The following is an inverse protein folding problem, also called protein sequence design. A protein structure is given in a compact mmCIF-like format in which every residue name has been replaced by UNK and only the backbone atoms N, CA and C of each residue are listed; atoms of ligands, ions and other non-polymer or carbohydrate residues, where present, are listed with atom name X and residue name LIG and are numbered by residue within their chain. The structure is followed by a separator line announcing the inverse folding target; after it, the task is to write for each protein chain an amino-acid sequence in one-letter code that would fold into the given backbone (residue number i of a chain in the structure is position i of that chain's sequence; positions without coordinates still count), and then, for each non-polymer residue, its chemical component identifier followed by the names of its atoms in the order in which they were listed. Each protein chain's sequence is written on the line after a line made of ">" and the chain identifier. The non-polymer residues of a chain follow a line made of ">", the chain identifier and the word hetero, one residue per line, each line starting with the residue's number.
data_IF_990288695279
#
_entry.id   IF_990288695279
#
_cell.length_a   1.000
_cell.length_b   1.000
_cell.length_c   1.000
_cell.angle_alpha   90.00
_cell.angle_beta   90.00
_cell.angle_gamma   90.00
#
_symmetry.space_group_name_H-M   'P 1'
#
loop_
_entity.id
_entity.type
_entity.pdbx_description
1 polymer ?
#
# COMPACT_ATOMS: atom_id res chain seq x y z
N UNK A 1 18.82 11.26 -17.05
CA UNK A 1 17.60 10.81 -16.16
C UNK A 1 17.90 9.48 -15.91
N UNK A 2 17.32 9.07 -14.25
CA UNK A 2 16.90 7.92 -14.57
C UNK A 2 15.91 7.44 -14.68
N UNK A 3 15.55 6.36 -15.68
CA UNK A 3 14.70 5.68 -16.19
C UNK A 3 13.65 5.36 -14.84
N UNK A 4 13.84 5.00 -13.67
CA UNK A 4 13.24 4.11 -12.70
C UNK A 4 13.95 4.57 -11.59
N UNK A 5 12.72 5.39 -10.63
CA UNK A 5 13.73 5.22 -9.03
C UNK A 5 13.59 4.18 -8.29
N UNK A 6 14.49 3.57 -7.35
CA UNK A 6 14.35 2.89 -6.06
C UNK A 6 14.09 3.58 -4.57
N UNK A 7 12.95 2.45 -4.07
CA UNK A 7 12.70 3.12 -2.43
C UNK A 7 13.53 2.85 -2.23
N UNK A 8 14.13 3.79 -1.26
CA UNK A 8 15.02 4.19 -0.28
C UNK A 8 15.93 5.40 -1.50
N UNK A 9 16.18 5.45 -2.30
CA UNK A 9 17.03 6.65 -3.29
C UNK A 9 16.56 7.74 -2.93
N UNK A 10 17.12 9.00 -2.82
CA UNK A 10 16.81 10.41 -3.16
C UNK A 10 16.03 10.98 -4.12
N UNK A 11 16.36 10.47 -4.88
CA UNK A 11 15.37 10.44 -6.06
C UNK A 11 13.92 9.96 -6.13
N UNK A 12 14.05 9.20 -5.43
CA UNK A 12 12.29 8.44 -5.29
C UNK A 12 11.90 9.38 -4.25
N UNK A 13 12.43 10.32 -3.07
CA UNK A 13 11.56 11.03 -2.47
C UNK A 13 10.78 12.60 -2.80
N UNK A 14 10.34 12.45 -4.37
CA UNK A 14 10.08 13.30 -4.66
C UNK A 14 8.39 13.15 -4.98
N UNK A 15 7.29 13.62 -4.42
CA UNK A 15 5.99 13.29 -5.33
C UNK A 15 5.94 14.07 -6.73
N UNK A 16 6.08 15.11 -6.86
CA UNK A 16 6.06 15.51 -8.03
C UNK A 16 6.84 14.64 -9.44
N UNK A 17 7.40 13.46 -8.98
CA UNK A 17 8.15 12.69 -9.72
C UNK A 17 7.65 11.32 -9.73
N UNK A 18 7.49 10.17 -8.70
CA UNK A 18 7.20 9.20 -8.29
C UNK A 18 5.65 8.88 -7.78
N UNK A 19 4.69 10.23 -7.12
CA UNK A 19 3.79 10.31 -6.92
C UNK A 19 3.88 10.06 -4.99
N UNK A 20 2.94 10.41 -4.57
CA UNK A 20 2.54 10.56 -3.02
C UNK A 20 3.00 8.94 -2.26
N UNK A 21 2.12 8.24 -2.78
CA UNK A 21 2.78 6.74 -2.40
C UNK A 21 4.05 6.54 -2.63
N UNK A 22 4.63 6.48 -3.99
CA UNK A 22 5.84 6.31 -3.95
C UNK A 22 7.15 6.88 -2.94
N UNK A 23 6.57 8.08 -2.82
CA UNK A 23 7.45 9.19 -2.26
C UNK A 23 7.67 9.01 -1.30
N UNK A 24 6.53 8.85 0.06
CA UNK A 24 6.07 8.52 0.95
C UNK A 24 6.81 6.93 1.72
N UNK A 25 6.88 5.97 1.00
CA UNK A 25 7.76 4.94 1.17
C UNK A 25 8.80 4.93 0.92
N UNK A 26 9.36 5.72 0.27
CA UNK A 26 10.87 6.11 -0.40
C UNK A 26 11.52 6.41 0.94
N UNK A 27 10.73 7.96 1.54
CA UNK A 27 11.54 8.43 2.83
C UNK A 27 11.46 7.70 3.97
N UNK A 28 10.57 6.33 4.14
CA UNK A 28 10.30 6.04 5.30
C UNK A 28 10.52 4.46 5.23
N UNK A 29 11.72 4.15 4.21
CA UNK A 29 12.60 2.73 3.42
C UNK A 29 14.33 2.71 4.14
N UNK A 30 14.63 3.90 4.81
CA UNK A 30 15.69 4.13 5.63
C UNK A 30 15.50 3.82 6.95
N UNK A 31 14.24 3.58 7.58
CA UNK A 31 13.69 3.71 9.01
C UNK A 31 13.15 2.64 9.78
N UNK A 32 12.41 1.74 8.16
CA UNK A 32 11.05 1.06 8.60
C UNK A 32 11.76 -0.45 7.36
N UNK A 33 10.66 -1.36 7.62
CA UNK A 33 11.21 -2.63 6.59
C UNK A 33 10.28 -2.29 5.82
N UNK A 34 10.76 -1.50 4.62
CA UNK A 34 9.79 -1.60 3.18
C UNK A 34 10.27 -2.48 2.41
N UNK A 35 9.62 -3.21 1.84
CA UNK A 35 9.72 -4.05 0.36
C UNK A 35 10.00 -3.55 -0.31
N UNK A 36 11.12 -4.21 -0.96
CA UNK A 36 12.05 -3.89 -1.98
C UNK A 36 11.16 -3.10 -3.36
N UNK A 37 11.26 -2.29 -3.90
CA UNK A 37 10.42 -1.61 -5.31
C UNK A 37 11.29 -0.63 -5.87
N UNK A 38 10.70 -0.29 -7.15
CA UNK A 38 11.01 0.78 -7.80
C UNK A 38 9.91 1.45 -8.24
N UNK A 39 9.72 3.23 -8.81
CA UNK A 39 8.92 3.57 -9.30
C UNK A 39 9.12 4.07 -10.67
N UNK A 40 8.14 4.03 -11.64
CA UNK A 40 8.58 4.38 -12.80
C UNK A 40 7.88 6.18 -12.49
N UNK A 41 8.54 7.23 -13.21
CA UNK A 41 8.44 8.33 -12.78
C UNK A 41 7.03 8.75 -13.64
N UNK A 42 6.59 9.76 -13.19
CA UNK A 42 5.31 10.21 -13.86
C UNK A 42 5.17 10.20 -15.54
N UNK A 43 4.21 9.43 -15.65
CA UNK A 43 4.24 9.37 -17.25
C UNK A 43 2.56 9.79 -17.51
N UNK A 44 2.69 10.73 -18.78
CA UNK A 44 1.19 11.87 -19.57
C UNK A 44 0.12 10.28 -19.79
N UNK A 45 -1.20 10.14 -18.98
CA UNK A 45 -1.65 9.25 -18.92
C UNK A 45 -2.52 9.27 -20.46
N UNK A 46 -2.74 10.31 -21.00
CA UNK A 46 -3.34 10.43 -22.32
C UNK A 46 -2.59 9.70 -23.41
N UNK A 47 -1.50 9.39 -23.16
CA UNK A 47 -0.99 8.32 -24.27
C UNK A 47 -1.34 7.52 -24.33
N UNK A 48 -2.36 6.74 -23.11
CA UNK A 48 -2.47 5.11 -23.19
C UNK A 48 -1.90 4.45 -22.93
N UNK A 49 -0.40 4.65 -23.27
CA UNK A 49 0.41 3.43 -23.38
C UNK A 49 1.84 4.24 -23.07
N UNK A 50 2.43 2.78 -22.15
CA UNK A 50 3.68 3.28 -22.24
C UNK A 50 5.34 3.10 -22.96
N UNK A 51 5.41 4.10 -23.12
CA UNK A 51 6.37 4.58 -24.23
C UNK A 51 7.38 3.04 -24.35
N UNK A 52 7.62 2.97 -25.77
CA UNK A 52 8.38 1.31 -26.16
C UNK A 52 9.73 1.51 -25.50
N UNK A 53 10.64 3.09 -25.41
CA UNK A 53 11.63 3.32 -24.72
C UNK A 53 11.64 2.73 -23.49
N UNK A 54 10.91 2.73 -22.72
CA UNK A 54 10.81 2.30 -21.11
C UNK A 54 10.69 0.93 -20.86
N UNK A 55 10.43 -0.02 -22.03
CA UNK A 55 10.42 -1.53 -22.10
C UNK A 55 11.59 -2.10 -21.40
N UNK A 56 12.71 -1.41 -22.19
CA UNK A 56 14.01 -2.40 -21.64
C UNK A 56 14.35 -2.01 -20.32
N UNK A 57 14.14 -0.69 -20.06
CA UNK A 57 14.23 -0.26 -18.63
C UNK A 57 13.68 -0.67 -17.36
N UNK A 58 11.66 -0.96 -17.76
CA UNK A 58 11.35 -1.50 -16.72
C UNK A 58 11.72 -3.00 -16.84
N UNK A 59 12.07 -3.79 -17.36
CA UNK A 59 12.04 -5.30 -18.09
C UNK A 59 13.77 -5.34 -17.16
N UNK A 60 14.28 -4.48 -17.09
CA UNK A 60 16.04 -4.43 -16.16
C UNK A 60 15.78 -4.34 -15.00
N UNK A 61 15.04 -3.16 -14.59
CA UNK A 61 14.30 -2.78 -13.24
C UNK A 61 13.78 -4.20 -12.50
N UNK A 62 12.79 -4.57 -13.10
CA UNK A 62 12.51 -5.54 -12.77
C UNK A 62 13.21 -7.44 -12.61
N UNK A 63 14.45 -7.83 -13.44
CA UNK A 63 15.35 -8.12 -13.19
C UNK A 63 16.45 -8.07 -12.03
N UNK A 64 16.96 -6.55 -11.64
CA UNK A 64 17.28 -6.16 -10.53
C UNK A 64 16.84 -6.43 -9.04
N UNK A 65 15.50 -6.13 -9.15
CA UNK A 65 14.61 -6.35 -7.98
C UNK A 65 14.52 -7.81 -7.98
N UNK A 66 14.53 -8.42 -8.48
CA UNK A 66 14.30 -10.14 -7.96
C UNK A 66 16.07 -10.63 -7.56
N UNK A 67 16.91 -10.25 -8.02
CA UNK A 67 18.59 -9.95 -7.40
C UNK A 67 18.29 -9.46 -6.06
N UNK A 68 17.38 -8.59 -5.58
CA UNK A 68 17.58 -8.13 -4.52
C UNK A 68 17.01 -8.80 -3.43
N UNK A 69 15.58 -9.24 -4.06
CA UNK A 69 14.59 -10.02 -3.12
C UNK A 69 15.26 -11.73 -3.26
N UNK A 70 16.30 -12.20 -3.87
CA UNK A 70 16.81 -13.29 -3.63
C UNK A 70 15.72 -14.23 -4.86
N UNK A 71 15.17 -13.95 -5.73
CA UNK A 71 14.22 -14.71 -6.62
C UNK A 71 14.41 -14.16 -8.41
N UNK A 72 14.08 -15.28 -9.11
CA UNK A 72 14.34 -15.13 -9.87
C UNK A 72 13.58 -14.55 -10.88
N UNK A 73 11.84 -14.99 -9.97
CA UNK A 73 10.80 -13.81 -10.68
C UNK A 73 9.56 -13.71 -9.22
N UNK A 74 10.44 -12.61 -8.88
CA UNK A 74 9.44 -12.03 -7.58
C UNK A 74 8.08 -11.74 -7.69
N UNK A 75 7.53 -11.93 -6.66
CA UNK A 75 6.02 -11.81 -6.65
C UNK A 75 6.14 -9.92 -6.79
N UNK A 76 5.52 -9.32 -7.38
CA UNK A 76 5.33 -8.31 -7.23
C UNK A 76 3.83 -7.40 -7.52
N UNK A 77 3.14 -6.53 -6.62
CA UNK A 77 2.46 -5.52 -6.41
C UNK A 77 2.85 -4.04 -7.33
N UNK A 78 1.94 -4.15 -8.42
CA UNK A 78 1.90 -2.44 -9.53
C UNK A 78 1.12 -1.86 -8.60
N UNK A 79 1.39 -1.08 -8.68
CA UNK A 79 0.21 0.33 -7.93
C UNK A 79 0.56 1.62 -8.78
N UNK A 80 -0.50 2.27 -8.94
CA UNK A 80 -0.65 3.52 -9.46
C UNK A 80 -0.45 4.24 -7.95
N UNK A 81 0.69 5.51 -8.71
CA UNK A 81 1.04 6.40 -7.84
C UNK A 81 0.57 7.96 -8.11
N UNK A 82 -0.32 8.26 -8.18
CA UNK A 82 -0.85 9.38 -8.83
C UNK A 82 0.05 10.92 -8.33
N UNK A 83 0.27 11.78 -8.65
CA UNK A 83 1.09 12.78 -8.46
C UNK A 83 0.34 14.21 -7.40
N UNK A 84 -1.18 13.77 -7.34
CA UNK A 84 -2.10 14.31 -6.80
C UNK A 84 -3.10 13.61 -5.89
N UNK A 85 -2.45 12.83 -5.44
CA UNK A 85 -3.48 11.41 -4.93
C UNK A 85 -3.28 11.77 -3.03
N UNK A 86 -2.21 12.21 -2.64
CA UNK A 86 -1.65 12.87 -1.24
C UNK A 86 -1.98 13.68 -1.00
N UNK A 87 -2.80 14.91 -1.20
CA UNK A 87 -2.79 16.33 -1.02
C UNK A 87 -3.97 16.33 0.07
N UNK A 88 -3.50 17.20 0.83
CA UNK A 88 -4.45 17.39 2.27
C UNK A 88 -6.02 17.23 2.46
N UNK A 89 -6.29 17.65 1.13
CA UNK A 89 -7.88 17.60 0.48
C UNK A 89 -8.27 16.72 -0.15
N UNK A 90 -7.66 15.80 -0.55
CA UNK A 90 -7.96 14.92 -1.73
C UNK A 90 -7.38 13.58 -1.51
N UNK A 91 -8.05 12.30 -1.14
CA UNK A 91 -7.40 11.05 -0.84
C UNK A 91 -8.31 10.18 -2.06
N UNK A 92 -7.56 9.67 -2.98
CA UNK A 92 -8.28 9.01 -4.34
C UNK A 92 -8.32 7.10 -3.48
N UNK A 93 -8.68 6.92 -2.20
CA UNK A 93 -8.97 5.86 -1.59
C UNK A 93 -10.20 5.21 -2.99
N UNK A 94 -9.42 3.89 -3.17
CA UNK A 94 -10.14 2.90 -4.11
C UNK A 94 -10.35 3.49 -5.53
N UNK A 95 -9.67 4.60 -5.52
CA UNK A 95 -10.36 4.95 -7.31
C UNK A 95 -8.75 4.60 -8.16
N UNK A 96 -7.68 4.13 -7.64
CA UNK A 96 -6.18 3.95 -8.39
C UNK A 96 -6.60 1.76 -8.56
N UNK A 97 -6.18 1.68 -9.65
CA UNK A 97 -5.81 -0.08 -9.73
C UNK A 97 -4.59 -0.37 -8.92
N UNK A 98 -4.06 -1.50 -7.92
CA UNK A 98 -3.58 -2.31 -7.50
C UNK A 98 -3.65 -3.73 -8.69
N UNK A 99 -2.49 -4.29 -8.86
CA UNK A 99 -2.55 -5.64 -9.35
C UNK A 99 -1.12 -6.17 -8.83
N UNK A 100 -1.92 -7.09 -7.56
CA UNK A 100 -1.34 -8.23 -7.08
C UNK A 100 -1.09 -8.96 -7.44
N UNK A 101 0.54 -9.58 -6.91
CA UNK A 101 1.20 -11.02 -7.63
C UNK A 101 1.23 -11.26 -9.11
N UNK A 102 1.75 -10.10 -9.09
CA UNK A 102 2.67 -10.04 -10.47
C UNK A 102 3.56 -10.87 -10.86
N UNK A 103 3.71 -11.72 -11.99
CA UNK A 103 5.45 -12.54 -11.80
C UNK A 103 5.81 -12.55 -13.35
N UNK A 104 6.87 -12.17 -13.69
CA UNK A 104 7.47 -12.02 -14.97
C UNK A 104 7.63 -10.30 -15.53
N UNK A 105 8.35 -10.37 -16.70
CA UNK A 105 8.63 -8.80 -17.05
C UNK A 105 7.42 -8.32 -18.18
N UNK A 106 7.11 -9.50 -18.69
CA UNK A 106 6.02 -8.91 -19.52
C UNK A 106 4.64 -8.68 -18.95
N UNK A 107 4.27 -9.49 -17.81
CA UNK A 107 2.88 -9.55 -16.65
C UNK A 107 2.93 -8.12 -16.61
N UNK A 108 4.79 -7.73 -15.69
CA UNK A 108 4.68 -6.30 -15.22
C UNK A 108 4.66 -5.16 -16.14
N UNK A 109 4.99 -5.10 -17.39
CA UNK A 109 4.68 -4.21 -18.43
C UNK A 109 3.35 -4.19 -18.51
N UNK A 110 2.65 -5.25 -18.73
CA UNK A 110 1.02 -5.19 -18.80
C UNK A 110 0.58 -4.45 -17.71
N UNK A 111 0.88 -5.02 -16.44
CA UNK A 111 0.35 -4.19 -15.43
C UNK A 111 0.41 -2.54 -15.13
N UNK A 112 1.84 -2.49 -15.31
CA UNK A 112 2.08 -0.58 -15.55
C UNK A 112 1.12 -0.21 -16.82
N UNK A 113 0.72 -1.01 -17.65
CA UNK A 113 0.12 -0.24 -18.85
C UNK A 113 -1.33 -0.02 -18.35
N UNK A 114 -2.04 -1.32 -17.40
CA UNK A 114 -2.97 -0.99 -16.76
C UNK A 114 -3.19 0.28 -15.92
N UNK A 115 -1.92 0.24 -14.70
CA UNK A 115 -2.06 1.49 -13.87
C UNK A 115 -2.11 2.94 -14.97
N UNK A 116 -1.23 2.64 -15.89
CA UNK A 116 -1.47 4.14 -16.71
C UNK A 116 -2.28 4.42 -17.47
N UNK A 117 -3.36 3.58 -17.81
CA UNK A 117 -5.10 3.67 -17.95
C UNK A 117 -5.96 4.03 -17.16
N UNK A 118 -5.55 3.27 -16.06
CA UNK A 118 -6.82 3.82 -14.77
C UNK A 118 -6.82 5.44 -14.78
N UNK A 119 -5.41 5.83 -14.48
CA UNK A 119 -5.95 7.47 -14.55
C UNK A 119 -6.60 8.21 -15.25
N UNK A 120 -7.42 7.46 -16.49
CA UNK A 120 -8.06 8.44 -17.09
C UNK A 120 -9.35 7.42 -17.45
N UNK A 121 -9.68 6.56 -16.51
CA UNK A 121 -10.90 6.12 -16.36
C UNK A 121 -12.00 6.93 -16.24
N UNK A 122 -13.10 6.64 -16.70
CA UNK A 122 -14.73 7.39 -16.68
C UNK A 122 -14.60 7.67 -14.82
N UNK A 123 -14.19 6.67 -14.05
CA UNK A 123 -14.72 6.99 -12.16
C UNK A 123 -13.04 8.53 -12.15
N UNK A 124 -12.17 7.65 -12.51
CA UNK A 124 -10.87 9.01 -11.97
C UNK A 124 -11.15 10.11 -13.06
N UNK A 125 -11.75 10.05 -14.11
CA UNK A 125 -12.11 11.49 -14.56
C UNK A 125 -13.79 12.13 -13.99
N UNK A 126 -14.55 11.58 -13.72
CA UNK A 126 -15.07 12.01 -12.57
C UNK A 126 -14.93 12.62 -11.53
N UNK A 127 -14.33 11.71 -10.30
CA UNK A 127 -13.40 12.31 -9.38
C UNK A 127 -12.98 13.39 -9.30
N UNK A 128 -11.76 13.50 -10.37
CA UNK A 128 -11.12 15.20 -10.67
C UNK A 128 -12.16 16.33 -11.24
N UNK A 129 -13.22 15.72 -11.83
CA UNK A 129 -14.07 16.42 -12.10
C UNK A 129 -14.70 17.56 -10.83
N UNK A 130 -15.27 16.13 -10.34
CA UNK A 130 -16.04 16.67 -8.37
C UNK A 130 -15.13 17.20 -7.32
N UNK A 131 -13.65 17.02 -7.69
CA UNK A 131 -12.29 17.77 -6.57
C UNK A 131 -12.08 19.26 -7.51
N UNK A 132 -12.19 19.39 -8.46
CA UNK A 132 -11.96 20.69 -9.37
C UNK A 132 -10.30 20.70 -9.75
N UNK A 133 -10.23 19.09 -9.95
CA UNK A 133 -8.78 18.82 -10.30
C UNK A 133 -8.42 18.74 -11.73
N UNK A 134 -6.92 19.58 -12.42
CA UNK A 134 -7.10 19.39 -13.91
C UNK A 134 -7.33 18.36 -14.77
N UNK A 135 -7.86 18.29 -15.54
CA UNK A 135 -8.42 17.52 -16.62
C UNK A 135 -7.56 17.15 -18.02
N UNK A 136 -6.77 17.60 -18.09
CA UNK A 136 -5.47 18.01 -18.72
C UNK A 136 -4.38 18.21 -17.92
N UNK A 137 -3.33 17.05 -19.43
CA UNK A 137 -2.16 16.45 -18.96
C UNK A 137 -2.01 15.92 -17.44
N UNK A 138 -3.11 14.42 -16.90
CA UNK A 138 -3.30 14.35 -16.26
C UNK A 138 -1.60 13.05 -16.42
N UNK A 139 -1.18 12.88 -15.06
CA UNK A 139 0.04 12.02 -15.21
C UNK A 139 -0.25 11.47 -14.17
N UNK A 140 0.81 10.41 -14.08
CA UNK A 140 0.13 9.14 -13.11
C UNK A 140 2.12 8.34 -13.21
N UNK A 141 2.50 7.90 -12.12
CA UNK A 141 3.75 7.17 -11.84
C UNK A 141 3.00 5.85 -11.23
N UNK A 142 4.72 4.73 -11.36
CA UNK A 142 3.90 3.11 -11.04
C UNK A 142 4.90 2.92 -10.02
N UNK A 143 4.25 2.26 -9.20
CA UNK A 143 5.13 2.08 -8.43
C UNK A 143 5.17 0.17 -8.53
N UNK A 144 6.59 -0.39 -7.98
CA UNK A 144 6.64 -2.04 -8.68
C UNK A 144 7.23 -2.58 -7.41
N UNK A 145 6.49 -3.21 -6.55
CA UNK A 145 7.24 -3.49 -4.95
C UNK A 145 7.06 -5.08 -5.00
N UNK A 146 7.95 -5.31 -4.67
CA UNK A 146 7.91 -6.85 -3.96
C UNK A 146 6.78 -7.09 -3.31
N UNK A 147 5.51 -7.95 -2.99
CA UNK A 147 4.63 -8.91 -2.78
C UNK A 147 5.16 -9.44 -1.46
N UNK A 148 4.30 -9.12 -0.49
CA UNK A 148 4.85 -9.79 0.87
C UNK A 148 4.13 -10.85 0.69
N UNK A 149 4.72 -12.13 1.07
CA UNK A 149 3.56 -13.30 1.46
C UNK A 149 2.67 -13.39 2.66
N UNK A 150 2.33 -12.23 3.14
CA UNK A 150 1.42 -11.78 4.63
C UNK A 150 1.13 -13.20 4.89
N UNK A 151 1.10 -13.53 6.22
CA UNK A 151 0.93 -14.60 7.36
C UNK A 151 -0.79 -13.67 7.91
N UNK A 152 -0.54 -12.59 8.10
CA UNK A 152 -1.59 -11.54 8.90
C UNK A 152 -1.00 -10.13 8.29
N UNK A 153 -2.28 -9.30 7.64
CA UNK A 153 -2.04 -8.01 6.79
C UNK A 153 -3.22 -6.97 7.82
N UNK A 154 -2.82 -5.69 8.16
CA UNK A 154 -3.32 -4.80 9.21
C UNK A 154 -3.52 -3.64 8.28
N UNK A 155 -4.67 -2.55 8.57
CA UNK A 155 -4.79 -1.14 8.69
C UNK A 155 -4.51 -0.61 9.79
N UNK A 156 -3.74 0.00 10.19
CA UNK A 156 -3.42 0.88 11.15
C UNK A 156 -3.72 2.56 10.90
N UNK A 157 -4.36 3.08 12.29
CA UNK A 157 -4.73 4.67 12.40
C UNK A 157 -3.98 4.91 13.50
N UNK A 158 -3.26 5.84 13.26
CA UNK A 158 -2.60 6.64 14.62
C UNK A 158 -3.09 7.22 15.17
N UNK A 159 -4.76 7.66 14.93
CA UNK A 159 -5.52 8.38 15.73
C UNK A 159 -6.99 7.35 15.45
N UNK A 160 -7.96 7.35 16.31
CA UNK A 160 -9.33 6.76 15.96
C UNK A 160 -10.35 7.39 15.06
N UNK A 161 -10.45 6.80 13.72
CA UNK A 161 -11.43 7.92 12.74
C UNK A 161 -12.48 7.17 13.22
N UNK A 162 -13.10 6.37 13.83
CA UNK A 162 -14.41 6.50 14.43
C UNK A 162 -14.79 7.39 15.68
N UNK A 163 -14.05 7.37 16.75
CA UNK A 163 -14.45 8.45 18.03
C UNK A 163 -14.03 9.94 17.18
N UNK A 164 -12.64 10.17 16.46
CA UNK A 164 -12.13 11.55 16.53
C UNK A 164 -10.59 11.18 16.97
N UNK A 165 -10.57 10.64 18.24
CA UNK A 165 -9.47 10.63 19.03
C UNK A 165 -7.99 11.02 19.12
N UNK A 166 -7.41 11.62 19.20
CA UNK A 166 -6.07 11.40 19.05
C UNK A 166 -5.28 10.34 20.35
N UNK A 167 -5.90 10.28 21.06
CA UNK A 167 -4.63 9.75 21.81
C UNK A 167 -5.05 7.96 21.94
N UNK A 168 -5.49 7.27 20.92
CA UNK A 168 -6.05 5.83 20.48
C UNK A 168 -4.98 6.05 19.28
N UNK A 169 -4.80 4.35 18.63
CA UNK A 169 -3.99 3.83 17.66
C UNK A 169 -5.25 3.18 17.56
N UNK A 170 -6.15 2.97 16.63
CA UNK A 170 -6.50 1.85 16.15
C UNK A 170 -6.28 1.10 15.12
N UNK A 171 -6.09 -0.42 15.40
CA UNK A 171 -5.63 -1.28 14.14
C UNK A 171 -6.72 -2.70 13.78
N UNK A 172 -7.10 -2.89 12.28
CA UNK A 172 -7.76 -3.75 11.94
C UNK A 172 -6.80 -4.95 11.19
N UNK A 173 -7.31 -5.91 11.51
CA UNK A 173 -6.10 -7.17 10.63
C UNK A 173 -6.94 -8.21 10.72
N UNK A 174 -6.47 -8.89 9.36
CA UNK A 174 -7.04 -10.22 8.84
C UNK A 174 -5.41 -11.20 8.32
N UNK A 175 -6.24 -12.14 7.84
CA UNK A 175 -5.54 -12.88 7.96
C UNK A 175 -5.09 -13.12 6.59
N UNK A 176 -3.81 -13.62 5.68
CA UNK A 176 -3.46 -13.25 4.46
C UNK A 176 -3.21 -11.75 3.82
N UNK A 177 -3.39 -11.54 2.85
CA UNK A 177 -3.05 -10.51 1.87
C UNK A 177 -3.91 -9.02 2.34
N UNK A 178 -3.80 -8.17 2.61
CA UNK A 178 -4.65 -6.65 3.28
C UNK A 178 -5.71 -6.42 1.90
N UNK A 179 -5.73 -7.43 0.88
CA UNK A 179 -6.79 -6.66 -0.36
C UNK A 179 -8.07 -7.25 0.45
N UNK A 180 -8.07 -7.69 1.19
CA UNK A 180 -9.45 -8.17 1.65
C UNK A 180 -9.95 -6.94 2.96
N UNK A 181 -9.40 -6.36 3.50
CA UNK A 181 -9.56 -5.52 5.02
C UNK A 181 -9.72 -4.37 3.72
N UNK A 182 -8.73 -3.96 2.88
CA UNK A 182 -8.88 -2.44 2.27
C UNK A 182 -10.10 -2.57 1.78
N UNK A 183 -10.79 -3.64 0.46
CA UNK A 183 -11.48 -3.80 -0.33
C UNK A 183 -13.11 -3.70 0.77
N UNK A 184 -13.28 -3.73 2.08
CA UNK A 184 -14.29 -4.28 3.04
C UNK A 184 -15.14 -5.84 3.04
N UNK A 185 -14.93 -6.48 2.16
CA UNK A 185 -15.16 -7.91 2.11
C UNK A 185 -15.04 -8.98 3.09
N UNK A 186 -14.57 -8.43 4.23
CA UNK A 186 -14.22 -9.43 5.40
C UNK A 186 -14.63 -8.12 6.54
N UNK A 187 -15.08 -8.87 7.85
CA UNK A 187 -15.08 -8.33 8.84
C UNK A 187 -13.55 -8.67 9.91
N UNK A 188 -13.01 -7.56 9.96
CA UNK A 188 -11.32 -7.54 10.60
C UNK A 188 -11.81 -7.95 11.72
N UNK A 189 -10.68 -8.37 12.73
CA UNK A 189 -10.18 -7.64 14.01
C UNK A 189 -9.93 -6.44 14.19
N UNK A 190 -10.63 -6.32 15.42
CA UNK A 190 -9.83 -4.67 15.94
C UNK A 190 -9.75 -4.61 16.99
N UNK A 191 -8.58 -3.34 17.22
CA UNK A 191 -7.72 -3.39 18.99
C UNK A 191 -7.91 -1.84 18.39
N UNK A 192 -8.12 -1.44 19.75
CA UNK A 192 -7.42 -0.29 20.21
C UNK A 192 -6.63 0.13 21.28
N UNK A 193 -6.07 0.64 21.44
CA UNK A 193 -4.58 0.70 21.99
C UNK A 193 -4.09 2.65 22.68
N UNK A 194 -4.57 2.40 24.16
CA UNK A 194 -4.17 3.86 24.10
C UNK A 194 -2.51 3.98 24.42
N UNK A 195 -2.05 5.26 23.19
CA UNK A 195 -0.86 5.81 23.15
C UNK A 195 -0.19 5.90 24.52
N UNK A 196 -0.46 6.16 25.44
CA UNK A 196 0.36 6.99 26.46
C UNK A 196 0.79 5.65 26.98
N UNK A 197 0.18 4.73 27.65
CA UNK A 197 0.10 3.61 28.63
C UNK A 197 0.46 2.10 27.11
N UNK A 198 0.10 2.38 26.04
CA UNK A 198 0.46 1.78 24.96
C UNK A 198 -0.45 0.24 25.46
N UNK A 199 -1.56 0.26 26.09
CA UNK A 199 -2.76 -0.77 26.94
C UNK A 199 -3.21 -0.50 25.83
N UNK A 200 -4.15 -2.09 25.38
CA UNK A 200 -5.13 -2.23 24.77
C UNK A 200 -6.56 -2.10 25.44
N UNK A 201 -7.06 -1.14 25.33
CA UNK A 201 -8.16 -1.11 25.57
C UNK A 201 -9.25 -1.18 25.20
N UNK A 202 -9.63 -2.06 24.02
CA UNK A 202 -10.45 -2.32 23.06
C UNK A 202 -10.24 -3.71 22.31
N UNK A 203 -10.84 -4.80 22.37
CA UNK A 203 -10.40 -5.98 21.47
C UNK A 203 -11.57 -6.68 21.02
N UNK A 204 -11.83 -6.69 19.58
CA UNK A 204 -12.77 -7.01 19.26
C UNK A 204 -12.43 -8.06 18.10
N UNK A 205 -12.56 -9.61 18.34
CA UNK A 205 -12.28 -11.32 17.27
C UNK A 205 -13.51 -10.96 16.99
N UNK A 206 -12.88 -10.90 15.70
CA UNK A 206 -14.59 -10.97 15.10
C UNK A 206 -14.08 -13.30 13.66
N UNK A 207 -15.32 -13.29 13.84
CA UNK A 207 -15.71 -14.51 12.89
C UNK A 207 -14.82 -13.90 11.09
N UNK A 208 -13.57 -14.78 11.26
CA UNK A 208 -13.13 -14.15 10.14
C UNK A 208 -13.36 -15.85 8.76
N UNK A 209 -14.21 -15.52 8.08
CA UNK A 209 -14.63 -16.55 7.28
C UNK A 209 -13.73 -16.92 6.04
N UNK A 210 -13.43 -15.41 5.32
CA UNK A 210 -12.68 -15.13 4.24
C UNK A 210 -11.08 -14.83 4.68
N UNK A 211 -10.19 -14.90 3.79
CA UNK A 211 -8.92 -14.55 3.43
C UNK A 211 -8.12 -14.38 1.93
N UNK A 212 -7.93 -13.20 1.72
CA UNK A 212 -6.89 -13.43 0.44
C UNK A 212 -5.72 -14.04 0.41
N UNK A 213 -5.40 -14.74 -0.66
CA UNK A 213 -3.86 -15.64 -0.49
C UNK A 213 -3.05 -15.42 -1.93
N UNK A 214 -2.09 -15.55 -1.89
CA UNK A 214 -1.75 -15.08 -3.29
C UNK A 214 -1.65 -16.92 -4.27
N UNK A 215 -1.59 -17.12 -5.25
CA UNK A 215 -1.64 -18.46 -6.29
C UNK A 215 -1.20 -18.13 -7.00
N UNK A 216 -0.91 -19.08 -7.98
CA UNK A 216 0.26 -19.52 -8.97
C UNK A 216 -0.01 -18.27 -9.82
N UNK A 217 -1.05 -17.72 -9.73
CA UNK A 217 -1.36 -16.48 -10.92
C UNK A 217 -2.01 -15.59 -10.63
N UNK A 218 -1.86 -14.40 -9.28
CA UNK A 218 -2.78 -13.59 -9.34
C UNK A 218 -2.94 -13.78 -7.68
N UNK A 219 -4.10 -13.58 -6.95
CA UNK A 219 -4.84 -13.26 -6.07
C UNK A 219 -5.74 -14.65 -6.02
N UNK A 220 -6.39 -15.13 -4.65
CA UNK A 220 -7.74 -15.54 -4.69
C UNK A 220 -7.99 -15.44 -3.22
N UNK A 221 -9.23 -15.28 -3.06
CA UNK A 221 -10.20 -15.10 -2.01
C UNK A 221 -10.60 -17.04 -1.62
N UNK A 222 -10.01 -17.08 -0.52
CA UNK A 222 -10.24 -18.65 -0.15
C UNK A 222 -10.72 -18.50 1.37
N UNK A 223 -11.34 -19.84 1.77
CA UNK A 223 -11.94 -19.99 3.36
C UNK A 223 -10.78 -19.81 4.74
N UNK A 224 -10.67 -19.55 5.65
CA UNK A 224 -9.78 -19.45 6.29
C UNK A 224 -10.18 -20.71 7.14
N UNK A 225 -8.99 -21.50 7.62
CA UNK A 225 -9.21 -22.39 8.31
C UNK A 225 -9.72 -22.46 9.71
N UNK A 226 -10.61 -23.55 9.89
CA UNK A 226 -11.96 -23.52 10.90
C UNK A 226 -11.08 -22.83 12.30
N UNK A 227 -9.96 -23.87 13.06
CA UNK A 227 -9.46 -23.63 14.07
C UNK A 227 -8.80 -21.47 13.95
N UNK A 228 -8.70 -21.17 13.05
CA UNK A 228 -8.30 -20.02 13.09
C UNK A 228 -9.25 -19.03 12.92
N UNK A 229 -10.65 -19.20 12.10
CA UNK A 229 -11.90 -18.37 12.04
C UNK A 229 -12.03 -17.39 13.86
N UNK A 230 -12.38 -17.39 14.38
CA UNK A 230 -12.36 -16.95 15.80
C UNK A 230 -11.02 -17.17 16.14
N UNK A 231 -9.95 -17.21 16.06
CA UNK A 231 -8.45 -17.02 16.68
C UNK A 231 -8.31 -15.54 16.21
N UNK A 232 -7.59 -14.59 17.46
CA UNK A 232 -7.17 -13.42 17.16
C UNK A 232 -5.96 -13.67 16.37
N UNK A 233 -5.68 -12.51 14.79
CA UNK A 233 -5.41 -12.69 13.90
C UNK A 233 -3.45 -11.97 14.65
N UNK A 234 -3.83 -11.19 15.30
CA UNK A 234 -2.51 -10.87 16.28
C UNK A 234 -2.33 -11.32 17.45
N UNK A 235 -1.14 -11.37 17.76
CA UNK A 235 -0.92 -11.29 19.34
C UNK A 235 -0.64 -9.55 20.25
N UNK A 236 -0.12 -9.92 21.39
CA UNK A 236 -0.33 -8.47 21.98
C UNK A 236 1.41 -8.07 21.58
N UNK A 237 2.14 -8.54 21.28
CA UNK A 237 3.32 -8.38 20.69
C UNK A 237 3.28 -7.45 19.41
N UNK A 238 2.60 -8.50 18.50
CA UNK A 238 2.25 -7.55 17.44
C UNK A 238 1.32 -6.09 17.22
N UNK A 239 0.66 -6.48 18.02
CA UNK A 239 -0.13 -4.99 18.56
C UNK A 239 0.64 -3.83 18.97
N UNK A 240 1.18 -4.28 20.01
CA UNK A 240 1.96 -3.27 20.51
C UNK A 240 3.36 -2.81 19.09
N UNK A 241 3.82 -3.81 18.47
CA UNK A 241 5.04 -3.39 17.28
C UNK A 241 4.13 -2.17 16.59
N UNK A 242 2.76 -2.82 15.82
CA UNK A 242 2.00 -1.53 14.93
C UNK A 242 1.76 -0.68 15.79
N UNK A 243 1.43 -0.51 16.74
CA UNK A 243 1.30 0.76 17.52
C UNK A 243 2.40 1.54 17.75
N UNK A 244 3.82 1.34 17.97
CA UNK A 244 4.90 1.87 17.68
C UNK A 244 5.37 2.31 16.71
N UNK A 245 5.20 1.76 15.39
CA UNK A 245 5.51 1.86 14.11
C UNK A 245 4.36 3.01 14.22
N UNK A 246 3.31 2.92 14.61
CA UNK A 246 2.19 4.24 13.52
C UNK A 246 2.38 5.44 14.62
N UNK A 247 3.08 5.27 16.00
CA UNK A 247 3.16 6.31 16.67
C UNK A 247 4.81 7.00 16.16
N UNK A 248 5.60 6.23 16.07
CA UNK A 248 6.87 6.59 15.04
C UNK A 248 6.57 7.90 13.85
N UNK A 249 5.53 6.70 13.22
CA UNK A 249 5.51 7.63 12.11
C UNK A 249 4.69 8.95 11.99
N UNK A 250 3.96 9.07 12.56
CA UNK A 250 3.45 10.25 13.21
C UNK A 250 4.02 11.17 13.74
N UNK A 251 5.15 10.86 14.31
CA UNK A 251 6.30 11.88 14.82
C UNK A 251 6.90 12.50 13.71
N UNK A 252 7.61 11.50 12.69
CA UNK A 252 7.99 11.67 11.70
C UNK A 252 7.45 12.75 10.14
N UNK A 253 5.88 12.18 10.21
CA UNK A 253 5.62 12.83 8.81
C UNK A 253 4.44 14.30 9.63
N UNK A 254 4.12 14.25 11.42
CA UNK A 254 4.06 15.57 11.57
C UNK A 254 2.52 15.61 12.17
N UNK A 255 1.85 14.54 11.60
CA UNK A 255 0.21 14.44 11.47
C UNK A 255 0.13 12.90 11.86
N UNK A 256 -1.38 12.70 11.86
CA UNK A 256 -2.18 11.01 11.93
C UNK A 256 -2.07 10.69 10.79
N UNK A 257 -1.86 9.41 10.50
CA UNK A 257 -1.50 8.34 9.88
C UNK A 257 -2.32 7.29 9.19
N UNK A 258 -2.61 6.96 8.65
CA UNK A 258 -3.53 5.74 7.85
C UNK A 258 -2.04 5.12 7.33
N UNK A 259 -1.95 3.53 7.80
CA UNK A 259 -0.90 2.64 7.45
C UNK A 259 -1.55 0.95 6.76
N UNK A 260 -0.83 0.75 5.88
CA UNK A 260 -1.34 -0.78 5.19
C UNK A 260 0.29 -1.08 5.85
N UNK A 261 0.30 -2.41 6.40
CA UNK A 261 1.25 -3.70 7.25
C UNK A 261 1.00 -4.58 6.72
N UNK A 262 1.95 -5.36 6.87
CA UNK A 262 1.33 -7.00 6.75
C UNK A 262 3.00 -7.50 7.69
N UNK A 263 2.43 -9.03 8.20
CA UNK A 263 3.46 -9.53 9.30
C UNK A 263 3.48 -10.84 7.98
N UNK A 264 4.78 -11.44 8.02
CA UNK A 264 5.29 -12.45 7.07
C UNK A 264 6.54 -13.15 8.04
N UNK A 265 6.56 -14.27 8.10
CA UNK A 265 7.94 -14.98 8.99
C UNK A 265 8.38 -14.15 10.46
N UNK A 266 7.41 -13.50 11.02
CA UNK A 266 7.38 -12.35 12.00
C UNK A 266 8.10 -11.36 11.98
N UNK A 267 8.13 -10.96 10.51
CA UNK A 267 8.59 -9.65 10.29
C UNK A 267 7.57 -8.39 9.79
N UNK A 268 7.50 -7.62 10.47
CA UNK A 268 7.26 -6.34 10.33
C UNK A 268 6.80 -5.67 8.93
N UNK A 269 5.77 -5.35 8.22
CA UNK A 269 6.81 -4.57 6.16
C UNK A 269 5.18 -3.54 6.82
N UNK A 270 5.88 -2.17 6.45
CA UNK A 270 5.59 -1.13 6.16
C UNK A 270 4.96 -1.09 5.02
N UNK A 271 3.86 -1.27 4.00
CA UNK A 271 3.26 -1.35 2.46
C UNK A 271 2.77 -0.33 2.32
N UNK A 272 2.66 0.93 3.06
CA UNK A 272 1.96 2.37 2.61
C UNK A 272 1.48 3.21 4.20
N UNK A 273 2.14 4.33 3.98
CA UNK A 273 1.46 5.56 5.11
C UNK A 273 1.27 6.55 4.11
N UNK A 274 -0.33 7.39 4.65
CA UNK A 274 -0.51 8.52 3.87
C UNK A 274 -1.01 8.79 5.20
N UNK A 275 -1.55 10.69 5.23
CA UNK A 275 -2.65 11.27 6.13
C UNK A 275 -3.67 10.74 6.14
N UNK A 276 -4.16 10.74 7.27
CA UNK A 276 -5.39 11.00 7.83
C UNK A 276 -6.04 11.68 7.48
N UNK A 277 -7.11 12.22 6.60
CA UNK A 277 -8.10 13.25 5.89
C UNK A 277 -8.77 13.19 6.46
N UNK A 278 -10.05 12.16 7.16
CA UNK A 278 -11.20 12.17 7.97
C UNK A 278 -11.71 12.63 9.43
N UNK A 279 -10.12 13.29 10.27
CA UNK A 279 -10.36 13.51 11.64
C UNK A 279 -11.00 14.96 11.25
N UNK A 280 -12.50 14.66 11.72
CA UNK A 280 -13.01 16.07 11.74
C UNK A 280 -12.89 16.77 13.17
#
# INVERSE_FOLDING_TARGET
>A
MNNVCWLGDDDCHHDAIVGGKAASLSRLASLHTVPHGFAIPALPAIQSSVPTALTPVITHAYRALGERCGASLPAVAVRSSALDEDGSDASFAGQHDTYLNIRGADAVLDAVQRCVRSAISSEALAYRHERGLPMVDVRIAVLVQQLVPSDVSAVVFSANPITGSRDEVMINSNWGLGESIVGGSVTPDTFVVDKQGLEVTWRDVARKDRMTVMTNTGTAEVDVPEELRTASSLDDDQVRAMTLLALKLESVVGHAVDIECAIAQNTLYLLQCRPITTLG
#
